data_IF_503627940701
#
_entry.id   IF_503627940701
#
_cell.length_a   1.000
_cell.length_b   1.000
_cell.length_c   1.000
_cell.angle_alpha   90.00
_cell.angle_beta   90.00
_cell.angle_gamma   90.00
#
_symmetry.space_group_name_H-M   'P 1'
#
loop_
_entity.id
_entity.type
_entity.pdbx_description
1 polymer ?
#
# COMPACT_ATOMS: atom_id res chain seq x y z
N UNK A 1 22.95 -9.29 21.13
CA UNK A 1 22.82 -8.78 19.11
C UNK A 1 22.36 -10.70 18.63
N UNK A 2 20.74 -10.89 18.85
CA UNK A 2 21.24 -12.05 18.14
C UNK A 2 21.19 -11.93 17.04
N UNK A 3 22.58 -12.93 16.51
CA UNK A 3 22.70 -12.96 15.26
C UNK A 3 21.23 -13.89 14.15
N UNK A 4 20.81 -13.39 13.47
CA UNK A 4 19.76 -13.94 12.47
C UNK A 4 20.49 -14.61 11.46
N UNK A 5 20.26 -16.06 10.77
CA UNK A 5 20.82 -16.29 10.10
C UNK A 5 20.45 -16.65 9.22
N UNK A 6 20.73 -16.37 7.45
CA UNK A 6 19.80 -16.64 6.57
C UNK A 6 18.62 -17.40 6.19
N UNK A 7 19.40 -18.60 6.75
CA UNK A 7 17.55 -19.65 7.51
C UNK A 7 16.46 -18.86 8.01
N UNK A 8 16.84 -18.52 8.81
CA UNK A 8 15.63 -17.52 9.64
C UNK A 8 14.87 -16.20 9.09
N UNK A 9 15.78 -15.94 7.46
CA UNK A 9 15.08 -15.21 6.67
C UNK A 9 14.33 -15.96 5.80
N UNK A 10 13.17 -16.93 6.18
CA UNK A 10 12.28 -17.45 5.29
C UNK A 10 11.87 -16.31 4.64
N UNK A 11 12.17 -16.55 3.02
CA UNK A 11 11.79 -15.65 1.83
C UNK A 11 10.65 -15.31 1.80
N UNK A 12 10.14 -14.36 2.09
CA UNK A 12 8.18 -14.49 2.39
C UNK A 12 8.03 -13.61 1.37
N UNK A 13 8.42 -13.62 0.24
CA UNK A 13 8.09 -13.14 -1.09
C UNK A 13 7.56 -14.01 -1.93
N UNK A 14 6.65 -13.19 -2.52
CA UNK A 14 6.31 -13.81 -3.44
C UNK A 14 5.19 -12.89 -4.48
N UNK A 15 3.98 -13.59 -5.14
CA UNK A 15 3.49 -12.46 -6.07
C UNK A 15 2.02 -12.79 -5.90
N UNK A 16 0.80 -11.90 -6.07
CA UNK A 16 -0.54 -11.67 -5.68
C UNK A 16 -1.47 -11.22 -7.19
N UNK A 17 -2.23 -12.03 -7.40
CA UNK A 17 -3.41 -11.38 -8.52
C UNK A 17 -4.37 -10.79 -7.79
N UNK A 18 -4.64 -9.35 -8.12
CA UNK A 18 -5.66 -8.49 -7.11
C UNK A 18 -6.46 -9.15 -7.87
N UNK A 19 -7.82 -9.26 -6.33
CA UNK A 19 -9.38 -9.29 -7.20
C UNK A 19 -10.16 -7.77 -6.81
N UNK A 20 -9.93 -7.29 -5.94
CA UNK A 20 -10.17 -5.95 -5.66
C UNK A 20 -9.71 -4.81 -5.28
N UNK A 21 -9.57 -3.97 -5.33
CA UNK A 21 -8.95 -2.28 -5.20
C UNK A 21 -10.21 -1.39 -4.70
N UNK A 22 -11.07 -1.79 -3.51
CA UNK A 22 -11.80 -0.99 -3.01
C UNK A 22 -11.80 -0.65 -1.63
N UNK A 23 -10.63 -1.27 -1.09
CA UNK A 23 -10.24 -0.99 0.39
C UNK A 23 -9.47 0.41 0.47
N UNK A 24 -9.51 1.44 1.33
CA UNK A 24 -8.62 1.97 2.19
C UNK A 24 -6.92 1.68 2.02
N UNK A 25 -6.51 0.90 2.94
CA UNK A 25 -5.57 0.56 3.35
C UNK A 25 -4.87 -0.86 2.61
N UNK A 26 -5.67 -1.85 2.17
CA UNK A 26 -5.48 -3.53 1.50
C UNK A 26 -6.33 -3.37 0.12
N UNK A 27 -5.40 -4.69 0.18
CA UNK A 27 -6.03 -5.29 -1.36
C UNK A 27 -6.61 -6.26 -1.14
N UNK A 28 -7.84 -6.87 -1.71
CA UNK A 28 -8.15 -8.50 -1.87
C UNK A 28 -7.56 -9.01 -3.10
N UNK A 29 -6.75 -10.27 -2.85
CA UNK A 29 -5.95 -10.69 -4.15
C UNK A 29 -6.29 -12.25 -3.99
N UNK A 30 -5.76 -13.14 -4.70
CA UNK A 30 -5.19 -14.48 -4.72
C UNK A 30 -3.47 -14.41 -4.80
N UNK A 31 -3.18 -15.67 -3.58
CA UNK A 31 -1.31 -15.86 -4.24
C UNK A 31 -1.28 -16.35 -5.67
N UNK A 32 -0.81 -15.91 -5.89
CA UNK A 32 -0.39 -16.47 -7.35
C UNK A 32 0.66 -16.99 -8.02
N UNK A 33 0.98 -18.51 -8.41
CA UNK A 33 1.86 -18.69 -8.89
C UNK A 33 2.21 -18.38 -10.63
N UNK A 34 3.24 -17.68 -10.58
CA UNK A 34 3.50 -16.66 -11.83
C UNK A 34 3.13 -18.41 -12.91
N UNK A 35 4.23 -18.93 -12.29
CA UNK A 35 4.57 -20.06 -13.41
C UNK A 35 3.99 -21.31 -13.88
N UNK A 36 3.23 -21.30 -13.10
CA UNK A 36 1.69 -22.30 -13.16
C UNK A 36 0.27 -21.65 -13.77
N UNK A 37 0.11 -20.33 -13.98
CA UNK A 37 -0.48 -18.93 -13.88
C UNK A 37 -1.91 -19.48 -12.91
N UNK A 38 -1.61 -19.56 -11.58
CA UNK A 38 -3.03 -20.35 -11.04
C UNK A 38 -2.77 -19.31 -9.89
N UNK A 39 -3.92 -19.48 -9.23
CA UNK A 39 -4.22 -19.35 -7.83
C UNK A 39 -3.68 -20.31 -6.85
N UNK A 40 -3.49 -19.69 -5.30
CA UNK A 40 -2.76 -20.81 -4.72
C UNK A 40 -4.05 -20.42 -3.24
N UNK A 41 -4.64 -19.46 -3.41
CA UNK A 41 -5.57 -19.09 -2.51
C UNK A 41 -5.87 -17.34 -2.49
N UNK A 42 -7.02 -17.05 -1.59
CA UNK A 42 -7.03 -15.54 -1.00
C UNK A 42 -6.48 -15.09 0.18
N UNK A 43 -5.86 -14.07 0.08
CA UNK A 43 -5.43 -13.28 1.01
C UNK A 43 -5.32 -12.08 0.63
N UNK A 44 -5.54 -11.23 1.94
CA UNK A 44 -5.18 -9.48 1.69
C UNK A 44 -3.89 -8.82 2.39
N UNK A 45 -3.85 -7.51 1.53
CA UNK A 45 -2.13 -7.12 1.11
C UNK A 45 -2.03 -5.33 1.66
N UNK A 46 -1.37 -5.34 2.56
CA UNK A 46 -1.57 -4.11 2.89
C UNK A 46 -0.56 -3.51 1.99
N UNK A 47 -1.30 -1.77 1.61
CA UNK A 47 -0.64 -1.01 0.95
C UNK A 47 0.33 -0.77 1.43
N UNK A 48 1.48 -0.24 0.69
CA UNK A 48 2.91 0.61 1.36
C UNK A 48 2.20 1.47 2.08
N UNK A 49 2.82 2.01 3.05
CA UNK A 49 2.28 2.68 4.33
C UNK A 49 2.09 4.38 3.78
N UNK A 50 3.35 5.01 2.93
CA UNK A 50 2.89 5.99 2.57
C UNK A 50 1.52 5.92 1.49
N UNK A 51 0.99 5.06 0.82
CA UNK A 51 -0.22 5.14 -0.17
C UNK A 51 -1.44 4.54 0.80
N UNK A 52 -1.07 4.01 2.55
CA UNK A 52 -2.24 4.33 3.73
C UNK A 52 -3.35 5.64 3.21
N UNK A 53 -4.37 5.35 3.73
CA UNK A 53 -5.46 5.96 3.67
C UNK A 53 -5.49 6.22 5.58
N UNK A 54 -5.69 5.80 6.28
CA UNK A 54 -5.62 5.57 7.83
C UNK A 54 -4.94 6.25 8.52
N UNK A 55 -3.93 6.49 8.45
CA UNK A 55 -2.53 7.11 9.35
C UNK A 55 -2.72 8.60 8.80
N UNK A 56 -3.40 9.29 7.69
CA UNK A 56 -3.11 10.44 7.02
C UNK A 56 -4.41 11.54 6.95
N UNK A 57 -5.58 10.27 6.65
CA UNK A 57 -6.61 10.81 6.27
C UNK A 57 -7.36 12.26 7.75
N UNK A 58 -7.54 13.39 7.00
CA UNK A 58 -7.63 14.20 8.56
C UNK A 58 -6.75 14.33 9.70
N UNK A 59 -5.72 13.80 9.65
CA UNK A 59 -4.50 14.02 9.81
C UNK A 59 -3.39 14.97 9.66
N UNK A 60 -2.51 16.07 10.37
CA UNK A 60 -1.26 16.67 10.31
C UNK A 60 -0.53 15.67 10.78
N UNK A 61 0.77 16.07 10.28
CA UNK A 61 2.09 15.03 10.12
C UNK A 61 3.35 16.36 10.74
N UNK A 62 3.61 16.33 11.38
CA UNK A 62 4.86 17.24 12.27
C UNK A 62 5.89 16.34 11.01
N UNK A 63 6.94 17.07 10.35
CA UNK A 63 8.20 16.04 10.21
C UNK A 63 9.39 17.35 10.91
N UNK A 64 10.11 16.52 10.96
CA UNK A 64 11.19 16.47 12.24
C UNK A 64 12.01 18.30 11.24
N UNK A 65 11.50 18.43 9.95
CA UNK A 65 12.37 20.13 9.63
C UNK A 65 11.27 21.17 9.82
N UNK A 66 10.28 20.27 10.83
CA UNK A 66 9.16 21.57 11.22
C UNK A 66 7.82 21.84 9.91
N UNK A 67 7.92 21.05 9.34
CA UNK A 67 6.82 21.07 7.74
C UNK A 67 5.26 20.31 8.59
N UNK A 68 4.18 21.06 8.73
CA UNK A 68 2.97 20.41 8.38
C UNK A 68 2.38 20.23 8.27
N UNK A 69 2.28 18.86 7.22
CA UNK A 69 1.52 18.34 5.78
C UNK A 69 0.17 18.00 6.41
N UNK A 70 -1.14 18.43 6.12
CA UNK A 70 -2.18 17.46 6.32
C UNK A 70 -2.71 16.91 4.81
N UNK A 71 -3.76 16.12 5.30
CA UNK A 71 -3.89 15.27 3.85
C UNK A 71 -5.57 15.07 4.31
N UNK A 72 -6.53 14.84 2.86
CA UNK A 72 -7.69 14.76 3.19
C UNK A 72 -8.37 14.20 1.90
N UNK A 73 -8.40 12.74 2.48
CA UNK A 73 -9.07 11.80 1.02
C UNK A 73 -10.05 11.90 0.43
N UNK A 74 -9.85 11.74 -0.77
CA UNK A 74 -11.60 11.94 -1.29
C UNK A 74 -12.11 10.60 -1.90
N UNK A 75 -10.75 9.75 -2.08
CA UNK A 75 -10.96 8.24 -2.19
C UNK A 75 -9.97 7.34 -2.34
N UNK A 76 -10.39 6.19 -2.35
CA UNK A 76 -9.20 5.02 -2.08
C UNK A 76 -7.39 5.87 -2.87
N UNK A 77 -7.87 6.02 -3.64
CA UNK A 77 -6.46 6.64 -4.92
C UNK A 77 -6.55 8.17 -5.02
N UNK A 78 -7.66 9.05 -4.34
CA UNK A 78 -7.51 10.15 -4.39
C UNK A 78 -7.40 11.29 -2.95
N UNK A 79 -6.33 11.76 -2.83
CA UNK A 79 -6.12 12.80 -1.62
C UNK A 79 -5.54 14.40 -1.92
N UNK A 80 -6.05 15.64 -1.45
CA UNK A 80 -5.73 17.00 -1.15
C UNK A 80 -4.51 16.68 -0.51
N UNK A 81 -3.52 17.52 -0.27
CA UNK A 81 -2.35 17.83 0.58
C UNK A 81 -1.89 18.81 0.85
N UNK A 82 -1.89 19.22 1.95
CA UNK A 82 -1.88 21.01 2.22
C UNK A 82 -0.55 21.25 2.98
N UNK A 83 -0.08 21.90 2.82
CA UNK A 83 1.47 22.74 3.53
C UNK A 83 1.51 23.93 3.56
N UNK A 84 1.02 24.89 4.64
CA UNK A 84 1.06 26.23 4.74
C UNK A 84 0.04 26.67 3.68
N UNK A 85 0.55 27.50 2.72
CA UNK A 85 -0.78 28.41 1.60
C UNK A 85 -0.76 27.30 0.38
N UNK A 86 0.51 26.63 0.70
CA UNK A 86 0.42 25.52 -0.84
C UNK A 86 -0.82 24.43 -0.77
N UNK A 87 -1.92 23.83 -1.69
CA UNK A 87 -2.54 22.72 -1.97
C UNK A 87 -2.03 22.47 -3.26
N UNK A 88 -2.53 20.71 -3.59
CA UNK A 88 -2.24 19.94 -4.54
C UNK A 88 -3.51 18.99 -4.54
N UNK A 89 -4.49 18.25 -5.26
CA UNK A 89 -4.61 17.29 -5.75
C UNK A 89 -4.08 15.89 -5.93
N UNK A 90 -3.72 15.05 -4.93
CA UNK A 90 -2.52 14.17 -5.66
C UNK A 90 -3.66 12.93 -5.80
N UNK A 91 -3.20 11.82 -6.83
CA UNK A 91 -3.80 11.00 -7.32
C UNK A 91 -2.51 9.80 -7.31
N UNK A 92 -3.22 8.45 -7.29
CA UNK A 92 -1.73 7.32 -7.01
C UNK A 92 -1.57 6.82 -8.77
N UNK A 93 -0.36 6.53 -9.08
CA UNK A 93 0.15 6.84 -10.03
C UNK A 93 1.21 5.74 -10.15
N UNK A 94 1.20 4.79 -10.78
CA UNK A 94 0.32 4.22 -11.69
C UNK A 94 -1.11 3.45 -10.46
N UNK A 95 -1.96 3.13 -10.99
CA UNK A 95 -3.16 3.34 -9.91
C UNK A 95 -3.10 1.58 -9.80
N UNK A 96 -3.65 0.89 -8.82
CA UNK A 96 -3.46 -0.70 -8.40
C UNK A 96 -4.97 -0.63 -9.36
N UNK A 97 -4.77 -2.28 -10.25
CA UNK A 97 -6.14 -2.63 -11.18
C UNK A 97 -6.56 -4.27 -11.04
N UNK A 98 -7.26 -4.55 -10.82
CA UNK A 98 -8.18 -5.55 -11.17
C UNK A 98 -7.08 -6.82 -12.16
N UNK A 99 -6.77 -8.10 -11.77
CA UNK A 99 -5.98 -8.94 -12.63
C UNK A 99 -4.57 -8.61 -12.83
N UNK A 100 -4.13 -7.15 -11.68
CA UNK A 100 -2.54 -6.81 -11.62
C UNK A 100 -1.75 -8.32 -11.13
N UNK A 101 -0.82 -8.62 -10.99
CA UNK A 101 0.01 -9.04 -10.70
C UNK A 101 0.96 -8.56 -9.83
N UNK A 102 1.14 -8.27 -8.58
CA UNK A 102 2.31 -7.72 -7.85
C UNK A 102 2.97 -8.39 -7.29
N UNK A 103 4.35 -7.60 -6.75
CA UNK A 103 5.31 -8.67 -5.94
C UNK A 103 4.43 -8.04 -4.59
N UNK A 104 4.76 -9.59 -3.57
CA UNK A 104 4.46 -9.01 -1.90
C UNK A 104 5.63 -9.76 -1.08
N UNK A 105 5.48 -9.28 0.08
CA UNK A 105 6.68 -9.43 0.90
C UNK A 105 5.53 -10.01 1.91
N UNK A 106 5.94 -10.63 3.20
CA UNK A 106 5.20 -11.09 4.38
C UNK A 106 6.08 -10.43 5.44
N UNK A 107 5.24 -9.77 6.38
CA UNK A 107 6.03 -9.25 7.64
C UNK A 107 5.38 -8.29 8.46
N UNK A 108 4.93 -8.37 9.74
CA UNK A 108 3.97 -7.21 10.29
C UNK A 108 3.71 -5.97 9.66
N UNK A 109 2.37 -5.26 9.20
CA UNK A 109 2.09 -4.68 8.27
C UNK A 109 1.47 -2.95 9.05
N UNK A 110 0.87 -3.87 10.23
CA UNK A 110 0.27 -2.62 11.27
C UNK A 110 -0.94 -2.52 11.02
N UNK A 111 -1.35 -2.85 9.35
CA UNK A 111 -3.02 -3.00 9.69
C UNK A 111 -3.77 -4.20 9.47
N UNK A 112 -5.18 -3.92 10.10
CA UNK A 112 -6.06 -4.84 10.90
C UNK A 112 -6.80 -4.71 9.49
N UNK A 113 -7.57 -6.13 9.30
CA UNK A 113 -9.01 -6.20 8.28
C UNK A 113 -9.63 -7.23 8.83
N UNK A 114 -10.91 -6.97 9.20
CA UNK A 114 -12.34 -8.24 9.25
C UNK A 114 -11.94 -8.55 10.84
N UNK A 115 -10.64 -7.47 11.62
CA UNK A 115 -10.26 -8.31 13.18
C UNK A 115 -9.19 -9.27 12.83
N UNK A 116 -8.96 -9.31 11.74
CA UNK A 116 -7.60 -10.02 11.44
C UNK A 116 -6.33 -9.20 11.33
N UNK A 117 -4.75 -9.42 12.13
CA UNK A 117 -3.86 -8.94 11.63
C UNK A 117 -3.70 -9.45 9.81
N UNK A 118 -2.91 -8.17 9.31
CA UNK A 118 -3.02 -8.06 8.07
C UNK A 118 -1.58 -8.11 7.42
N UNK A 119 -0.35 -9.58 7.07
CA UNK A 119 0.55 -9.99 7.36
C UNK A 119 1.73 -9.74 5.73
N UNK A 120 0.57 -9.59 4.68
CA UNK A 120 1.41 -9.37 3.18
C UNK A 120 1.26 -7.68 3.00
N UNK A 121 2.64 -6.97 2.50
CA UNK A 121 2.53 -5.97 1.71
C UNK A 121 2.85 -6.06 0.52
N UNK A 122 2.57 -5.02 -0.47
CA UNK A 122 2.81 -5.02 -1.49
C UNK A 122 4.36 -4.05 -1.23
N UNK A 123 5.22 -4.65 -2.26
CA UNK A 123 6.74 -4.14 -2.35
C UNK A 123 7.02 -2.89 -3.39
N UNK A 124 5.69 -2.52 -3.60
CA UNK A 124 5.64 -1.35 -4.73
C UNK A 124 6.48 -1.02 -5.89
N UNK A 125 6.75 -2.64 -6.69
CA UNK A 125 7.45 -2.99 -7.88
C UNK A 125 6.86 -2.15 -9.06
N UNK A 126 5.79 -1.73 -8.73
CA UNK A 126 4.92 -1.09 -10.23
C UNK A 126 5.11 0.44 -10.12
N UNK A 127 6.06 0.16 -8.72
CA UNK A 127 6.55 2.56 -8.53
C UNK A 127 5.27 3.10 -8.41
N UNK A 128 4.35 2.79 -8.13
CA UNK A 128 3.49 4.05 -7.52
C UNK A 128 3.44 5.00 -6.67
N UNK A 129 3.43 5.87 -6.58
CA UNK A 129 3.32 7.02 -6.36
C UNK A 129 2.10 8.13 -5.90
N UNK A 130 2.11 9.13 -5.18
CA UNK A 130 1.31 9.88 -4.81
C UNK A 130 1.59 10.98 -5.83
N UNK A 131 1.14 11.34 -6.65
CA UNK A 131 1.50 12.22 -7.78
C UNK A 131 0.85 13.19 -7.77
N UNK A 132 1.00 14.34 -8.51
CA UNK A 132 -0.20 15.40 -8.75
C UNK A 132 -0.97 15.57 -10.09
N UNK A 133 -2.17 15.34 -9.79
CA UNK A 133 -3.34 14.87 -10.86
C UNK A 133 -3.24 16.24 -11.20
N UNK A 134 -2.72 16.13 -12.87
CA UNK A 134 -3.04 16.77 -14.22
C UNK A 134 -4.29 17.60 -14.15
N UNK A 135 -3.67 18.63 -14.50
CA UNK A 135 -5.04 19.31 -14.86
C UNK A 135 -5.01 19.87 -16.40
N UNK A 136 -6.55 19.05 -16.74
CA UNK A 136 -7.07 18.95 -18.19
C UNK A 136 -7.44 20.32 -18.67
#
# INVERSE_FOLDING_TARGET
KKVVTEDELVTVLGHAKITNVSKNDVLLANLWDVDADASLGSIVIAKPYALRKTVFDGQSVVYANGDNVSYIYHTVRQRAAFLDEASEIQVITPNYYVDEIIAIAFAPTGVVYGGDAVLWFDLNGSARAWARRAVT
#
